data_IF_333280149747
#
_entry.id   IF_333280149747
#
_cell.length_a   1.000
_cell.length_b   1.000
_cell.length_c   1.000
_cell.angle_alpha   90.00
_cell.angle_beta   90.00
_cell.angle_gamma   90.00
#
_symmetry.space_group_name_H-M   'P 1'
#
loop_
_entity.id
_entity.type
_entity.pdbx_description
1 polymer ?
#
# COMPACT_ATOMS: atom_id res chain seq x y z
N UNK A 1 30.11 3.39 24.17
CA UNK A 1 28.89 4.14 23.50
C UNK A 1 27.91 3.08 22.56
N UNK A 2 26.82 2.85 22.70
CA UNK A 2 26.25 1.89 22.57
C UNK A 2 25.45 2.69 21.09
N UNK A 3 25.60 2.73 20.05
CA UNK A 3 24.95 2.19 18.72
C UNK A 3 23.73 2.01 19.03
N UNK A 4 23.03 3.37 18.92
CA UNK A 4 21.61 2.71 18.81
C UNK A 4 21.08 1.96 17.22
N UNK A 5 20.38 0.68 17.38
CA UNK A 5 19.98 0.41 16.67
C UNK A 5 19.46 0.57 15.37
N UNK A 6 19.32 1.85 15.23
CA UNK A 6 19.39 3.05 14.40
C UNK A 6 20.27 3.78 13.24
N UNK A 7 21.49 3.21 13.26
CA UNK A 7 22.78 3.37 12.95
C UNK A 7 23.06 2.69 12.25
N UNK A 8 22.38 1.57 11.52
CA UNK A 8 22.46 0.64 10.62
C UNK A 8 21.66 1.23 8.93
N UNK A 9 22.22 1.84 8.18
CA UNK A 9 21.21 2.27 7.20
C UNK A 9 21.18 1.45 5.90
N UNK A 10 22.41 0.11 5.85
CA UNK A 10 22.37 -0.09 4.76
C UNK A 10 21.44 -1.68 4.94
N UNK A 11 21.51 -2.12 6.66
CA UNK A 11 20.85 -3.08 7.63
C UNK A 11 19.49 -2.89 7.18
N UNK A 12 19.08 -2.27 7.51
CA UNK A 12 17.68 -1.34 7.58
C UNK A 12 16.96 -1.44 6.39
N UNK A 13 17.78 -0.98 5.91
CA UNK A 13 17.32 -0.85 4.05
C UNK A 13 17.11 -2.12 3.21
N UNK A 14 17.97 -3.30 3.77
CA UNK A 14 18.48 -4.32 3.12
C UNK A 14 16.87 -5.33 3.98
N UNK A 15 16.57 -5.00 5.14
CA UNK A 15 15.43 -5.33 5.69
C UNK A 15 14.12 -5.04 5.02
N UNK A 16 13.67 -4.12 5.01
CA UNK A 16 12.38 -2.92 4.47
C UNK A 16 12.31 -3.89 3.25
N UNK A 17 13.21 -4.11 2.19
CA UNK A 17 13.79 -4.33 1.00
C UNK A 17 12.72 -6.14 0.94
N UNK A 18 12.99 -7.19 1.62
CA UNK A 18 12.24 -7.99 2.36
C UNK A 18 10.31 -8.20 2.14
N UNK A 19 10.27 -6.99 2.96
CA UNK A 19 9.47 -6.21 3.02
C UNK A 19 8.65 -5.84 1.36
N UNK A 20 8.72 -5.19 0.81
CA UNK A 20 8.85 -4.47 -0.05
C UNK A 20 8.64 -5.66 -1.68
N UNK A 21 9.27 -6.51 -1.04
CA UNK A 21 9.28 -7.57 -2.59
C UNK A 21 8.25 -8.07 -2.17
N UNK A 22 7.06 -8.58 -1.41
CA UNK A 22 5.36 -8.74 -1.48
C UNK A 22 4.69 -7.55 -1.30
N UNK A 23 4.83 -6.25 -1.07
CA UNK A 23 4.51 -5.30 -1.39
C UNK A 23 4.08 -5.03 -2.92
N UNK A 24 5.78 -4.50 -3.32
CA UNK A 24 5.65 -4.62 -4.77
C UNK A 24 5.38 -5.75 -5.74
N UNK A 25 5.02 -6.69 -5.57
CA UNK A 25 3.82 -8.29 -5.63
C UNK A 25 2.61 -7.68 -6.05
N UNK A 26 2.45 -7.63 -4.58
CA UNK A 26 0.61 -6.66 -4.39
C UNK A 26 0.60 -5.48 -5.78
N UNK A 27 1.43 -4.31 -5.37
CA UNK A 27 0.98 -3.27 -6.30
C UNK A 27 1.55 -4.11 -7.68
N UNK A 28 1.97 -4.65 -8.63
CA UNK A 28 2.29 -4.88 -10.09
C UNK A 28 0.90 -6.09 -10.32
N UNK A 29 0.62 -7.05 -9.35
CA UNK A 29 -0.36 -7.45 -9.93
C UNK A 29 -1.74 -6.79 -9.77
N UNK A 30 -2.20 -5.43 -9.26
CA UNK A 30 -2.81 -4.73 -9.62
C UNK A 30 -2.52 -3.48 -10.37
N UNK A 31 -1.92 -3.78 -10.90
CA UNK A 31 -1.26 -2.66 -12.03
C UNK A 31 -0.87 -1.53 -11.70
N UNK A 32 -0.64 -1.27 -10.24
CA UNK A 32 0.49 0.29 -9.69
C UNK A 32 2.37 -0.20 -10.44
N UNK A 33 2.43 0.72 -10.69
CA UNK A 33 3.82 0.35 -11.50
C UNK A 33 4.85 1.80 -10.57
N UNK A 34 6.13 1.28 -10.83
CA UNK A 34 7.15 1.86 -10.14
C UNK A 34 7.18 3.30 -9.88
N UNK A 35 6.74 4.10 -11.19
CA UNK A 35 6.72 5.54 -11.27
C UNK A 35 5.86 5.63 -10.36
N UNK A 36 4.77 5.52 -10.52
CA UNK A 36 3.35 5.96 -9.75
C UNK A 36 3.44 5.77 -7.89
N UNK A 37 4.10 4.53 -7.90
CA UNK A 37 4.58 4.02 -6.70
C UNK A 37 5.43 5.10 -5.73
N UNK A 38 6.52 5.18 -6.51
CA UNK A 38 7.57 6.34 -6.31
C UNK A 38 7.01 7.55 -6.06
N UNK A 39 6.39 8.34 -6.86
CA UNK A 39 5.56 9.53 -7.07
C UNK A 39 4.72 9.77 -5.26
N UNK A 40 4.00 8.76 -5.33
CA UNK A 40 3.21 8.63 -3.87
C UNK A 40 3.86 8.25 -2.82
N UNK A 41 4.92 7.86 -2.86
CA UNK A 41 6.19 7.29 -1.57
C UNK A 41 6.76 9.12 -1.35
N UNK A 42 7.02 9.86 -2.31
CA UNK A 42 7.22 11.44 -1.73
C UNK A 42 6.99 11.93 -0.83
N UNK A 43 5.52 12.18 -0.38
CA UNK A 43 4.24 13.16 0.44
C UNK A 43 4.70 12.16 1.82
N UNK A 44 4.92 10.66 1.54
CA UNK A 44 5.03 9.77 2.90
C UNK A 44 6.52 10.26 3.58
N UNK A 45 7.45 10.18 2.58
CA UNK A 45 8.95 10.56 3.21
C UNK A 45 9.06 12.00 3.34
N UNK A 46 8.31 12.60 2.76
CA UNK A 46 8.09 14.05 3.63
C UNK A 46 7.99 14.11 4.93
N UNK A 47 6.21 13.82 5.42
CA UNK A 47 6.11 13.45 6.76
C UNK A 47 6.72 12.74 7.50
N UNK A 48 7.47 11.58 7.32
CA UNK A 48 8.06 11.21 8.42
C UNK A 48 9.49 11.76 8.82
N UNK A 49 9.77 12.75 7.78
CA UNK A 49 10.92 13.53 7.96
C UNK A 49 10.22 15.14 8.87
N UNK A 50 9.62 15.52 8.40
CA UNK A 50 9.07 16.35 9.61
C UNK A 50 8.38 15.42 10.77
N UNK A 51 7.99 14.36 11.24
CA UNK A 51 7.95 13.99 12.15
C UNK A 51 9.29 13.83 13.27
N UNK A 52 10.46 13.26 11.82
CA UNK A 52 12.05 13.04 13.31
C UNK A 52 12.43 14.01 13.73
N UNK A 53 11.93 15.48 12.81
CA UNK A 53 12.80 16.40 13.35
C UNK A 53 12.23 16.76 14.65
N UNK A 54 10.40 16.36 14.66
CA UNK A 54 9.91 17.21 15.75
C UNK A 54 9.94 16.44 16.69
N UNK A 55 10.48 14.69 17.11
CA UNK A 55 10.65 14.00 17.84
C UNK A 55 12.30 14.54 18.18
N UNK A 56 13.05 15.00 17.39
CA UNK A 56 14.25 15.25 17.59
C UNK A 56 14.24 17.09 18.26
N UNK A 57 13.36 17.74 18.40
CA UNK A 57 13.12 19.03 18.94
C UNK A 57 13.76 20.15 17.78
N UNK A 58 13.56 19.68 16.26
CA UNK A 58 14.26 20.36 15.66
C UNK A 58 13.72 21.41 14.51
N UNK A 59 13.39 22.36 13.99
CA UNK A 59 13.07 23.08 12.98
C UNK A 59 13.04 21.75 11.68
N UNK A 60 11.85 21.88 11.32
CA UNK A 60 11.77 21.42 9.44
C UNK A 60 11.82 22.59 8.97
N UNK A 61 12.68 22.56 8.68
CA UNK A 61 13.08 24.16 7.63
C UNK A 61 13.39 22.92 6.11
N UNK A 62 13.15 23.57 5.01
CA UNK A 62 13.21 23.40 3.84
C UNK A 62 14.89 22.19 3.80
N UNK A 63 15.97 22.63 4.11
CA UNK A 63 16.99 22.36 3.98
C UNK A 63 17.38 21.19 4.93
N UNK A 64 16.54 21.50 6.12
CA UNK A 64 16.43 20.00 7.04
C UNK A 64 15.83 18.87 6.61
N UNK A 65 14.88 19.38 5.80
CA UNK A 65 13.67 18.01 5.55
C UNK A 65 14.49 17.42 4.07
N UNK A 66 15.36 18.09 3.51
CA UNK A 66 15.66 17.86 2.19
C UNK A 66 17.20 17.04 2.38
N UNK A 67 18.06 17.23 3.18
CA UNK A 67 18.49 16.59 3.88
C UNK A 67 18.44 15.38 4.36
N UNK A 68 17.44 14.81 5.11
CA UNK A 68 16.74 14.09 6.00
C UNK A 68 16.64 13.06 5.30
N UNK A 69 15.64 13.50 4.43
CA UNK A 69 14.07 12.51 3.57
C UNK A 69 15.02 12.45 1.77
N UNK A 70 15.93 13.09 1.64
CA UNK A 70 16.82 13.27 0.52
C UNK A 70 15.93 13.60 -0.68
N UNK A 71 14.53 14.14 -0.71
CA UNK A 71 13.52 14.97 -1.70
C UNK A 71 14.22 16.45 -1.89
N UNK A 72 13.78 16.35 -3.03
CA UNK A 72 14.00 17.89 -3.83
C UNK A 72 13.26 18.70 -3.13
N UNK A 73 14.49 20.07 -3.17
CA UNK A 73 13.54 21.31 -2.49
C UNK A 73 11.98 21.74 -2.96
N UNK A 74 12.08 21.76 -4.13
CA UNK A 74 10.80 21.68 -5.42
C UNK A 74 9.83 20.89 -4.60
N UNK A 75 10.01 19.69 -4.54
CA UNK A 75 8.18 19.02 -3.70
C UNK A 75 7.90 19.11 -2.20
N UNK A 76 9.56 19.65 -1.52
CA UNK A 76 8.85 19.72 -0.47
C UNK A 76 7.99 21.33 -0.40
N UNK A 77 8.46 22.08 -0.92
CA UNK A 77 8.00 23.37 -1.68
C UNK A 77 6.64 23.37 -1.63
N UNK A 78 6.35 22.25 -2.70
CA UNK A 78 4.27 21.98 -3.00
C UNK A 78 3.64 21.31 -1.91
N UNK A 79 4.99 20.68 -0.89
CA UNK A 79 4.16 19.63 -0.48
C UNK A 79 3.52 20.19 1.61
N UNK A 80 4.58 21.58 2.00
CA UNK A 80 4.22 22.29 2.49
C UNK A 80 3.02 23.54 2.22
N UNK A 81 3.51 24.03 0.97
CA UNK A 81 2.12 24.81 0.47
C UNK A 81 0.44 24.25 0.57
N UNK A 82 1.13 22.99 0.07
CA UNK A 82 -0.85 22.00 0.24
C UNK A 82 -1.27 21.99 1.34
N UNK A 83 -0.47 21.74 2.60
CA UNK A 83 -0.78 21.47 3.77
C UNK A 83 -1.08 23.05 4.22
N UNK A 84 -0.26 24.11 3.69
CA UNK A 84 -0.99 25.64 4.16
C UNK A 84 -2.04 25.41 3.71
N UNK A 85 -2.35 25.53 2.42
CA UNK A 85 -3.88 25.71 1.70
C UNK A 85 -5.12 24.66 2.17
N UNK A 86 -4.70 23.72 3.54
CA UNK A 86 -5.63 23.06 3.86
C UNK A 86 -6.23 21.36 3.00
N UNK A 87 -5.42 21.22 2.21
CA UNK A 87 -5.02 19.95 1.31
C UNK A 87 -4.85 18.74 1.84
N UNK A 88 -4.74 17.56 1.74
CA UNK A 88 -4.30 16.15 1.95
C UNK A 88 -2.85 16.01 0.78
N UNK A 89 -2.22 15.94 1.45
CA UNK A 89 -0.73 15.83 0.80
C UNK A 89 -0.82 14.34 0.07
N UNK A 90 -1.84 13.42 0.70
CA UNK A 90 -1.50 12.08 -0.45
C UNK A 90 -2.43 12.56 -1.41
N UNK A 91 -2.85 13.74 -1.78
CA UNK A 91 -4.01 13.70 -3.31
C UNK A 91 -2.85 14.82 -3.78
N UNK A 92 -1.84 15.01 -3.67
CA UNK A 92 -1.15 16.37 -4.36
C UNK A 92 0.08 15.44 -5.51
N UNK A 93 -0.12 14.20 -5.68
CA UNK A 93 0.76 13.10 -6.17
C UNK A 93 -0.03 11.98 -7.12
N UNK A 94 -1.36 12.22 -6.81
CA UNK A 94 -1.85 11.10 -7.61
C UNK A 94 -2.24 11.47 -9.30
N UNK A 95 -2.61 12.94 -9.71
CA UNK A 95 -3.06 12.99 -10.89
C UNK A 95 -2.05 13.70 -11.69
N UNK A 96 -0.69 13.17 -11.54
CA UNK A 96 0.67 13.27 -12.69
C UNK A 96 0.77 11.86 -13.23
N UNK A 97 0.71 10.92 -11.83
CA UNK A 97 1.69 9.95 -11.78
C UNK A 97 0.47 8.37 -12.19
N UNK A 98 -0.51 8.64 -13.29
CA UNK A 98 -1.27 7.54 -13.86
C UNK A 98 -0.35 6.76 -14.51
N UNK A 99 0.07 5.05 -14.34
CA UNK A 99 0.48 4.56 -15.19
C UNK A 99 0.33 4.50 -16.99
N UNK A 100 0.08 4.05 -17.82
CA UNK A 100 0.33 4.23 -19.11
C UNK A 100 -1.06 3.79 -19.69
N UNK A 101 -1.50 2.13 -18.78
CA UNK A 101 -2.57 1.72 -19.30
C UNK A 101 -3.39 2.30 -18.91
N UNK A 102 -3.73 2.86 -17.78
CA UNK A 102 -4.78 3.24 -16.99
C UNK A 102 -4.80 5.14 -17.84
N UNK A 103 -3.82 5.86 -18.33
CA UNK A 103 -4.05 6.72 -18.78
C UNK A 103 -4.59 6.32 -20.77
N UNK A 104 -4.38 5.13 -20.72
CA UNK A 104 -4.94 5.00 -22.27
C UNK A 104 -6.72 5.13 -21.93
N UNK A 105 -7.22 4.11 -20.83
CA UNK A 105 -8.55 3.71 -20.26
C UNK A 105 -9.09 5.36 -19.96
N UNK A 106 -8.29 6.03 -19.34
CA UNK A 106 -8.70 7.64 -18.98
C UNK A 106 -9.02 8.32 -20.43
N UNK A 107 -8.01 8.20 -21.61
CA UNK A 107 -8.40 9.24 -22.31
C UNK A 107 -10.07 8.38 -23.37
N UNK A 108 -9.93 6.76 -23.28
CA UNK A 108 -10.78 6.31 -24.07
C UNK A 108 -12.08 7.19 -23.27
N UNK A 109 -12.39 6.96 -22.22
CA UNK A 109 -13.77 7.38 -21.48
C UNK A 109 -14.07 8.74 -21.82
N UNK A 110 -12.76 9.74 -21.24
CA UNK A 110 -12.71 11.19 -21.32
C UNK A 110 -13.42 11.87 -22.73
N UNK A 111 -12.61 10.70 -24.09
CA UNK A 111 -13.25 11.14 -25.32
C UNK A 111 -14.67 10.66 -25.84
N UNK A 112 -15.07 9.76 -24.77
CA UNK A 112 -16.53 9.12 -25.04
C UNK A 112 -16.02 8.20 -26.33
N UNK A 113 -15.19 7.77 -26.94
CA UNK A 113 -14.90 6.52 -27.75
C UNK A 113 -15.74 4.87 -27.27
N UNK A 114 -16.18 4.73 -28.79
CA UNK A 114 -17.25 3.51 -28.44
C UNK A 114 -16.32 2.39 -27.70
N UNK A 115 -16.96 2.15 -26.83
CA UNK A 115 -16.55 0.67 -25.81
C UNK A 115 -16.26 -0.53 -26.78
N UNK A 116 -16.14 -0.35 -28.02
CA UNK A 116 -15.54 -1.31 -28.57
C UNK A 116 -14.56 -0.97 -30.00
N UNK A 117 -13.70 -1.13 -30.21
CA UNK A 117 -12.66 -0.56 -30.94
C UNK A 117 -11.65 -1.78 -31.89
N UNK A 118 -11.91 -1.87 -33.19
CA UNK A 118 -10.91 -2.30 -33.52
C UNK A 118 -9.54 -2.04 -33.08
N UNK A 119 -8.71 -3.38 -33.06
CA UNK A 119 -7.06 -3.14 -32.46
C UNK A 119 -6.29 -2.47 -33.26
N UNK A 120 -6.75 -2.34 -34.62
CA UNK A 120 -5.94 -1.16 -35.47
C UNK A 120 -7.12 -1.29 -36.64
N UNK A 121 -7.36 0.42 -37.47
CA UNK A 121 -7.79 0.92 -38.25
C UNK A 121 -7.53 1.69 -38.82
N UNK A 122 -6.84 2.14 -39.74
CA UNK A 122 -6.60 3.73 -39.94
C UNK A 122 -7.62 4.81 -40.23
N UNK A 123 -8.67 4.50 -40.83
CA UNK A 123 -9.57 5.17 -41.02
C UNK A 123 -10.86 5.71 -39.92
N UNK A 124 -10.50 4.40 -38.78
CA UNK A 124 -11.64 5.45 -37.61
C UNK A 124 -10.86 5.00 -36.56
N UNK A 125 -11.58 5.52 -34.94
CA UNK A 125 -10.65 5.33 -34.22
C UNK A 125 -10.78 3.56 -33.82
N UNK A 126 -9.18 3.70 -33.04
CA UNK A 126 -8.89 1.98 -32.92
C UNK A 126 -7.98 2.11 -31.78
N UNK A 127 -8.11 1.07 -31.12
CA UNK A 127 -7.00 0.97 -29.89
C UNK A 127 -5.77 1.03 -30.50
N UNK A 128 -4.69 0.58 -31.26
CA UNK A 128 -3.83 1.89 -32.02
C UNK A 128 -3.55 2.77 -32.00
N UNK A 129 -4.38 3.65 -32.21
CA UNK A 129 -4.82 5.25 -32.50
C UNK A 129 -4.60 5.71 -30.54
N UNK A 130 -6.03 5.05 -29.88
CA UNK A 130 -5.85 5.40 -28.26
C UNK A 130 -4.58 5.06 -27.90
N UNK A 131 -3.47 4.26 -27.96
CA UNK A 131 -2.18 4.08 -27.54
C UNK A 131 -1.55 5.42 -27.95
N UNK A 132 -1.32 5.51 -28.97
CA UNK A 132 -0.55 6.53 -29.52
C UNK A 132 -0.51 7.80 -29.31
N UNK A 133 -1.67 8.05 -28.52
CA UNK A 133 -2.41 9.03 -28.02
C UNK A 133 -1.57 9.58 -27.23
N UNK A 134 -1.44 8.45 -26.03
CA UNK A 134 -1.07 8.46 -24.68
C UNK A 134 0.49 8.27 -24.84
N UNK A 135 1.23 7.44 -25.40
CA UNK A 135 2.56 6.74 -25.74
C UNK A 135 2.98 6.40 -27.02
N UNK A 136 4.04 6.91 -27.61
CA UNK A 136 4.32 6.38 -28.94
C UNK A 136 5.51 5.59 -28.66
N UNK A 137 6.07 5.16 -27.88
CA UNK A 137 7.02 4.02 -27.60
C UNK A 137 6.11 2.67 -27.53
N UNK A 138 5.16 3.00 -26.27
CA UNK A 138 4.57 1.55 -26.47
C UNK A 138 4.35 0.81 -27.26
N UNK A 139 4.46 -0.56 -27.55
CA UNK A 139 3.84 -1.36 -28.42
C UNK A 139 2.36 -1.48 -28.02
N UNK A 140 1.34 -1.10 -28.99
CA UNK A 140 -0.07 -1.13 -28.82
C UNK A 140 -0.46 -2.81 -28.23
N UNK A 141 0.24 -3.77 -28.53
CA UNK A 141 -0.07 -4.78 -28.11
C UNK A 141 0.17 -5.48 -26.75
N UNK A 142 1.05 -4.58 -26.19
CA UNK A 142 1.87 -4.70 -24.81
C UNK A 142 0.71 -4.29 -24.04
N UNK A 143 0.36 -2.90 -24.38
CA UNK A 143 -0.88 -2.52 -23.11
C UNK A 143 -2.15 -2.91 -23.25
N UNK A 144 -2.51 -3.58 -24.35
CA UNK A 144 -3.74 -4.51 -24.85
C UNK A 144 -3.62 -6.13 -23.69
N UNK A 145 -2.57 -6.82 -23.78
CA UNK A 145 -2.46 -7.49 -23.07
C UNK A 145 -2.09 -7.18 -21.21
N UNK A 146 -1.61 -6.02 -21.09
CA UNK A 146 -1.49 -5.63 -19.62
C UNK A 146 -3.29 -5.37 -19.14
N UNK A 147 -4.09 -4.47 -20.08
CA UNK A 147 -5.28 -4.56 -19.99
C UNK A 147 -6.09 -5.68 -19.54
N UNK A 148 -5.84 -6.65 -20.74
CA UNK A 148 -6.74 -7.66 -20.30
C UNK A 148 -5.94 -8.96 -19.08
N UNK A 149 -4.62 -8.78 -18.58
CA UNK A 149 -4.47 -9.03 -17.68
C UNK A 149 -5.11 -8.75 -16.00
N UNK A 150 -5.75 -7.74 -16.58
CA UNK A 150 -6.07 -6.59 -15.28
C UNK A 150 -7.51 -6.76 -15.44
N UNK A 151 -8.04 -7.04 -16.34
CA UNK A 151 -9.48 -7.42 -16.55
C UNK A 151 -10.28 -6.34 -17.26
N UNK A 152 -9.54 -5.35 -17.80
CA UNK A 152 -10.56 -4.05 -17.89
C UNK A 152 -10.94 -4.51 -19.12
N UNK A 153 -9.91 -4.67 -20.12
CA UNK A 153 -10.47 -4.97 -21.43
C UNK A 153 -10.61 -6.32 -21.56
N UNK A 154 -11.47 -6.88 -22.29
CA UNK A 154 -11.39 -8.35 -23.38
C UNK A 154 -10.82 -8.45 -24.77
N UNK A 155 -10.25 -8.65 -25.54
CA UNK A 155 -10.60 -9.13 -26.99
C UNK A 155 -11.00 -10.08 -27.23
N UNK A 156 -11.74 -9.79 -28.45
CA UNK A 156 -12.51 -10.37 -29.03
C UNK A 156 -12.59 -10.48 -30.80
N UNK A 157 -11.41 -11.94 -31.35
CA UNK A 157 -10.74 -11.63 -32.91
C UNK A 157 -10.19 -10.40 -32.87
N UNK A 158 -10.93 -9.20 -33.79
CA UNK A 158 -10.06 -8.21 -34.23
C UNK A 158 -10.45 -6.94 -33.13
N UNK A 159 -11.51 -6.84 -32.33
CA UNK A 159 -12.03 -6.24 -31.57
C UNK A 159 -11.45 -6.11 -30.10
N UNK A 160 -11.32 -4.99 -29.68
CA UNK A 160 -10.92 -4.84 -27.89
C UNK A 160 -12.40 -3.70 -27.34
N UNK A 161 -13.09 -4.94 -26.60
CA UNK A 161 -14.20 -4.58 -25.90
C UNK A 161 -13.62 -4.00 -24.23
N UNK A 162 -14.42 -2.79 -23.85
CA UNK A 162 -13.65 -1.92 -22.44
C UNK A 162 -14.98 -3.25 -21.70
N UNK A 163 -14.46 -3.65 -20.47
CA UNK A 163 -15.54 -3.87 -19.64
C UNK A 163 -15.39 -3.26 -18.96
N UNK A 164 -14.59 -3.08 -18.13
CA UNK A 164 -14.46 -2.00 -17.09
C UNK A 164 -14.45 -0.83 -17.34
N UNK A 165 -15.25 0.55 -17.13
CA UNK A 165 -15.16 1.94 -16.77
C UNK A 165 -14.28 2.69 -15.58
N UNK A 166 -13.97 1.56 -14.82
CA UNK A 166 -12.78 2.08 -13.73
C UNK A 166 -11.93 1.03 -13.38
N UNK A 167 -10.80 1.27 -12.85
CA UNK A 167 -9.95 0.31 -11.81
C UNK A 167 -10.57 -0.01 -10.45
N UNK A 168 -11.74 -0.28 -10.52
CA UNK A 168 -13.17 -0.64 -8.91
C UNK A 168 -12.41 -1.47 -9.11
N UNK A 169 -12.01 -2.24 -7.90
CA UNK A 169 -11.56 -3.93 -7.80
C UNK A 169 -13.34 -4.39 -7.26
N UNK A 170 -13.78 -5.38 -7.36
CA UNK A 170 -14.98 -5.77 -5.94
C UNK A 170 -15.07 -5.52 -5.05
N UNK A 171 -16.53 -4.79 -4.11
CA UNK A 171 -16.52 -4.41 -3.27
C UNK A 171 -15.73 -5.61 -1.81
N UNK A 172 -16.26 -6.89 -2.20
CA UNK A 172 -15.73 -8.39 -1.53
C UNK A 172 -14.49 -8.01 -1.71
N UNK A 173 -13.39 -7.93 -2.38
CA UNK A 173 -12.39 -8.24 -2.22
C UNK A 173 -11.30 -6.36 -1.64
N UNK A 174 -12.14 -5.23 -2.16
CA UNK A 174 -11.89 -4.54 -1.19
C UNK A 174 -12.12 -4.49 0.74
N UNK A 175 -12.75 -5.03 1.47
CA UNK A 175 -12.93 -5.46 2.67
C UNK A 175 -11.82 -6.55 2.96
N UNK A 176 -11.74 -7.12 2.12
CA UNK A 176 -10.25 -8.20 2.76
C UNK A 176 -8.64 -8.02 2.18
N UNK A 177 -9.10 -6.63 1.53
CA UNK A 177 -7.49 -5.66 1.34
C UNK A 177 -7.31 -4.93 2.41
N UNK A 178 -8.59 -4.66 2.91
CA UNK A 178 -8.39 -3.36 3.62
C UNK A 178 -8.03 -4.15 5.47
N UNK A 179 -8.78 -5.54 6.02
CA UNK A 179 -8.51 -6.15 6.46
C UNK A 179 -6.96 -6.40 7.28
N UNK A 180 -6.12 -7.04 5.50
CA UNK A 180 -4.62 -6.89 5.41
C UNK A 180 -4.16 -5.45 5.82
N UNK A 181 -4.24 -4.42 5.44
CA UNK A 181 -4.19 -3.65 5.61
C UNK A 181 -3.60 -3.08 6.80
N UNK A 182 -5.00 -3.23 8.02
CA UNK A 182 -4.87 -2.64 9.24
C UNK A 182 -3.92 -3.63 10.09
N UNK A 183 -4.33 -4.93 10.15
CA UNK A 183 -3.33 -6.12 10.34
C UNK A 183 -1.72 -6.04 10.33
N UNK A 184 -1.24 -5.71 9.21
CA UNK A 184 0.04 -4.97 8.67
C UNK A 184 0.38 -4.00 9.52
N UNK A 185 -0.82 -3.08 9.27
CA UNK A 185 0.16 -1.65 10.39
C UNK A 185 0.21 -1.61 11.84
N UNK A 186 -0.75 -2.58 12.50
CA UNK A 186 -0.65 -2.75 13.54
C UNK A 186 0.17 -3.22 13.68
N UNK A 187 0.85 -4.61 12.98
CA UNK A 187 2.07 -5.65 13.06
C UNK A 187 3.26 -4.94 13.17
N UNK A 188 3.26 -3.83 12.19
CA UNK A 188 4.59 -2.91 12.35
C UNK A 188 4.88 -1.87 12.93
N UNK A 189 3.17 -1.40 13.54
CA UNK A 189 3.70 -0.08 14.81
C UNK A 189 3.99 -0.96 15.73
N UNK A 190 3.58 -2.37 16.55
CA UNK A 190 4.18 -2.96 17.35
C UNK A 190 5.97 -3.22 17.49
N UNK A 191 6.17 -3.95 16.01
CA UNK A 191 7.92 -3.95 15.97
C UNK A 191 9.02 -2.74 15.66
N UNK A 192 8.02 -1.87 15.04
CA UNK A 192 8.69 -0.67 15.12
C UNK A 192 8.90 0.35 16.13
N UNK A 193 7.68 0.44 17.23
CA UNK A 193 7.89 0.66 18.64
C UNK A 193 9.08 -0.11 19.69
N UNK A 194 8.92 -1.15 19.54
CA UNK A 194 9.90 -1.69 19.69
C UNK A 194 11.40 -1.62 19.28
N UNK A 195 11.79 -1.58 18.06
CA UNK A 195 13.00 -0.79 17.91
C UNK A 195 13.46 0.83 18.32
N UNK A 196 12.26 1.41 18.02
CA UNK A 196 12.92 3.05 17.68
C UNK A 196 12.04 3.47 19.31
N UNK A 197 11.98 2.76 20.37
CA UNK A 197 11.61 3.40 21.63
C UNK A 197 11.97 2.16 22.58
N UNK A 198 13.02 1.66 22.66
CA UNK A 198 13.81 0.44 23.42
C UNK A 198 13.12 0.81 24.50
N UNK A 199 13.27 1.76 25.30
CA UNK A 199 13.29 2.62 27.01
C UNK A 199 11.75 2.65 27.46
N UNK A 200 10.62 2.24 26.46
CA UNK A 200 9.07 2.32 26.47
C UNK A 200 9.05 0.62 26.44
N UNK A 201 7.98 0.39 27.50
CA UNK A 201 7.60 -1.14 27.44
C UNK A 201 7.36 -1.37 25.73
N UNK A 202 7.38 -2.73 25.63
CA UNK A 202 7.95 -3.77 24.17
C UNK A 202 6.33 -3.70 24.71
N UNK A 203 5.91 -3.53 23.21
CA UNK A 203 4.39 -4.57 22.51
C UNK A 203 4.79 -5.43 22.30
N UNK A 204 3.79 -6.86 22.47
CA UNK A 204 4.01 -8.28 22.11
C UNK A 204 3.96 -8.02 21.04
N UNK A 205 5.30 -8.86 20.10
CA UNK A 205 5.46 -9.21 18.89
C UNK A 205 6.50 -10.35 19.02
N UNK A 206 5.80 -11.54 18.84
CA UNK A 206 6.53 -12.60 19.26
C UNK A 206 5.73 -14.13 18.23
N UNK A 207 6.66 -14.93 17.56
CA UNK A 207 5.98 -16.12 16.75
C UNK A 207 6.40 -17.37 17.36
N UNK A 208 5.44 -18.52 17.02
CA UNK A 208 6.00 -19.56 17.45
C UNK A 208 6.48 -20.69 16.03
N UNK A 209 7.93 -20.82 16.15
CA UNK A 209 8.28 -21.53 14.99
C UNK A 209 8.66 -22.62 15.36
N UNK A 210 8.60 -24.11 14.20
CA UNK A 210 9.20 -25.14 14.32
C UNK A 210 9.30 -25.70 13.09
N UNK A 211 10.50 -26.38 13.13
CA UNK A 211 11.33 -26.72 12.03
C UNK A 211 11.11 -28.40 11.42
N UNK A 212 11.55 -28.73 10.46
CA UNK A 212 11.04 -30.39 10.23
C UNK A 212 10.25 -31.31 10.78
N UNK A 213 8.98 -30.73 10.00
CA UNK A 213 7.60 -31.01 10.42
C UNK A 213 7.44 -32.01 9.05
N UNK A 214 6.46 -32.63 9.46
CA UNK A 214 6.08 -33.64 8.03
C UNK A 214 4.22 -32.79 8.09
N UNK A 215 3.54 -33.26 6.53
CA UNK A 215 2.25 -32.62 6.69
C UNK A 215 1.54 -33.17 7.38
N UNK A 216 1.69 -34.03 7.82
CA UNK A 216 0.86 -34.71 9.14
C UNK A 216 1.05 -34.09 10.47
N UNK A 217 2.33 -33.72 10.99
CA UNK A 217 1.98 -33.00 11.72
C UNK A 217 1.45 -31.41 11.65
N UNK A 218 2.13 -30.47 10.30
CA UNK A 218 1.77 -29.02 9.96
C UNK A 218 0.11 -29.02 10.29
N UNK A 219 -0.54 -30.24 9.84
CA UNK A 219 -2.19 -30.35 9.64
C UNK A 219 -2.87 -30.31 11.34
N UNK A 220 -1.84 -30.96 12.53
CA UNK A 220 -2.36 -31.31 13.62
C UNK A 220 -2.14 -29.92 14.09
N UNK A 221 -1.24 -29.03 14.16
CA UNK A 221 -0.40 -27.90 14.54
C UNK A 221 -1.54 -26.72 14.06
N UNK A 222 -2.21 -26.82 12.55
CA UNK A 222 -3.19 -25.43 12.14
C UNK A 222 -4.74 -26.14 13.52
N UNK A 223 -4.90 -27.24 12.78
CA UNK A 223 -6.50 -27.43 13.77
C UNK A 223 -6.10 -26.68 15.22
N UNK A 224 -4.56 -27.47 15.67
CA UNK A 224 -4.46 -26.65 17.16
C UNK A 224 -4.53 -25.44 17.21
N UNK A 225 -4.16 -24.86 16.58
CA UNK A 225 -4.12 -23.20 16.60
C UNK A 225 -5.44 -22.50 16.73
N UNK A 226 -6.17 -22.98 15.80
CA UNK A 226 -7.12 -22.69 15.38
C UNK A 226 -8.48 -22.57 16.30
N UNK A 227 -8.37 -23.87 17.20
CA UNK A 227 -9.22 -24.10 18.59
C UNK A 227 -8.49 -23.20 19.43
N UNK A 228 -7.17 -22.65 19.96
CA UNK A 228 -6.53 -22.26 20.49
C UNK A 228 -7.03 -20.54 20.37
N UNK A 229 -7.12 -20.56 19.26
CA UNK A 229 -7.48 -18.68 18.73
C UNK A 229 -8.74 -18.55 18.89
N UNK A 230 -9.61 -19.57 18.75
CA UNK A 230 -11.11 -19.06 18.64
C UNK A 230 -11.60 -19.14 20.41
N UNK A 231 -11.12 -19.80 20.73
CA UNK A 231 -11.00 -20.01 23.07
C UNK A 231 -10.63 -18.38 23.40
N UNK A 232 -9.34 -18.00 22.52
CA UNK A 232 -8.53 -16.72 22.79
C UNK A 232 -9.21 -15.59 22.38
N UNK A 233 -9.74 -15.69 21.33
CA UNK A 233 -9.89 -14.49 20.72
C UNK A 233 -11.23 -14.31 21.48
N UNK A 234 -12.51 -14.87 21.67
CA UNK A 234 -13.78 -14.97 22.25
C UNK A 234 -13.69 -14.29 23.66
N UNK A 235 -12.83 -14.64 25.08
CA UNK A 235 -12.45 -14.14 25.94
C UNK A 235 -11.77 -12.73 26.02
N UNK A 236 -11.06 -12.49 24.83
CA UNK A 236 -10.34 -11.35 24.63
C UNK A 236 -11.48 -10.33 24.31
N UNK A 237 -12.11 -10.70 23.04
CA UNK A 237 -13.58 -10.08 22.28
C UNK A 237 -13.98 -9.29 23.71
N UNK A 238 -15.02 -10.14 24.23
CA UNK A 238 -15.85 -9.48 25.54
C UNK A 238 -15.08 -9.09 26.23
N UNK A 239 -13.92 -9.33 26.57
CA UNK A 239 -13.39 -7.99 27.74
C UNK A 239 -13.35 -6.60 26.95
N UNK A 240 -12.49 -6.82 25.63
CA UNK A 240 -12.84 -5.46 24.74
C UNK A 240 -13.75 -4.78 24.94
N UNK A 241 -14.99 -5.73 24.62
CA UNK A 241 -16.35 -4.75 24.36
C UNK A 241 -16.88 -4.33 25.78
N UNK A 242 -16.75 -4.65 26.72
CA UNK A 242 -16.99 -4.66 28.44
C UNK A 242 -16.11 -3.09 28.57
N UNK A 243 -14.75 -2.98 28.02
CA UNK A 243 -13.79 -2.06 28.50
C UNK A 243 -14.92 -0.62 27.80
N UNK A 244 -14.54 -0.95 26.44
CA UNK A 244 -15.46 0.20 25.10
C UNK A 244 -16.20 0.59 25.65
N UNK A 245 -17.28 -0.03 26.40
CA UNK A 245 -18.49 0.85 26.94
C UNK A 245 -18.70 1.58 27.98
N UNK A 246 -17.05 0.76 28.72
CA UNK A 246 -17.22 1.79 30.41
C UNK A 246 -16.28 3.07 29.65
N UNK A 247 -15.80 3.24 28.67
CA UNK A 247 -14.73 4.07 28.30
C UNK A 247 -15.48 5.14 27.16
N UNK A 248 -16.67 5.01 26.73
CA UNK A 248 -17.43 5.30 25.87
C UNK A 248 -17.77 6.94 26.22
N UNK A 249 -17.90 7.72 25.70
CA UNK A 249 -18.23 9.10 25.90
C UNK A 249 -16.64 9.89 27.01
N UNK A 250 -15.65 9.38 26.99
CA UNK A 250 -14.57 9.46 28.18
C UNK A 250 -13.77 10.61 27.38
N UNK A 251 -13.20 12.03 27.72
CA UNK A 251 -12.51 12.74 26.48
C UNK A 251 -10.98 11.65 26.49
N UNK A 252 -10.30 11.24 27.13
CA UNK A 252 -9.66 10.32 27.38
C UNK A 252 -9.39 9.42 26.23
N UNK A 253 -10.85 8.95 26.05
CA UNK A 253 -10.83 7.75 24.84
C UNK A 253 -10.65 7.74 23.29
N UNK A 254 -8.83 8.00 23.62
CA UNK A 254 -8.93 8.01 22.10
C UNK A 254 -7.34 6.92 21.97
N UNK A 255 -7.44 5.59 22.61
CA UNK A 255 -6.55 4.61 22.14
C UNK A 255 -7.21 3.75 22.01
N UNK A 256 -6.59 2.98 20.70
CA UNK A 256 -6.66 2.20 20.31
C UNK A 256 -6.28 0.34 20.16
N UNK A 257 -6.80 -0.41 20.53
CA UNK A 257 -6.32 -2.37 20.78
C UNK A 257 -6.13 -3.01 19.40
N UNK A 258 -5.08 -3.53 19.20
CA UNK A 258 -5.46 -4.66 18.27
C UNK A 258 -4.84 -5.69 18.11
N UNK A 259 -5.30 -7.13 18.97
CA UNK A 259 -4.41 -7.85 18.70
C UNK A 259 -5.09 -9.21 17.53
N UNK A 260 -4.16 -9.17 16.41
CA UNK A 260 -4.16 -10.49 15.35
C UNK A 260 -3.21 -11.66 15.97
N UNK A 261 -3.12 -12.51 15.28
CA UNK A 261 -2.67 -14.05 15.05
C UNK A 261 -2.60 -14.20 13.77
N UNK A 262 -1.14 -14.65 13.27
CA UNK A 262 -0.91 -14.63 12.00
C UNK A 262 -0.36 -16.14 11.59
N UNK A 263 -0.64 -17.50 10.96
CA UNK A 263 -0.47 -18.06 10.16
C UNK A 263 0.08 -18.23 9.25
N UNK A 264 1.10 -19.21 8.35
CA UNK A 264 1.82 -19.59 7.65
C UNK A 264 2.25 -20.64 7.32
N UNK A 265 2.40 -21.53 6.36
CA UNK A 265 2.63 -23.24 6.88
C UNK A 265 3.27 -23.70 5.13
N UNK A 266 4.39 -22.72 4.92
CA UNK A 266 5.26 -22.67 3.58
C UNK A 266 6.62 -23.31 3.57
#
# INVERSE_FOLDING_TARGET
>A
MSSSPTNDTEFNLQQVLLLMNHLTKWLIRSGVGYTEFSAALKPIFYLQAVNELETLEKKATISAISLLSGLHRKDITTFKQAIEDGYLITDTGKTEALNIPGRVVGIWVAEEWSEQLPFHNPDQDSFVKLVHRVSKEMHPRSVLNELVRLGIVRQEKKQVILEKRSFIPDQSSQDIRKLLTDNLQSHMQAGLHNIFCPEQTSFLEESIRADELTSESVEILKKHSLELWKKYSEDLFKLALERSELDEGKSDANQTFCLGIYQSDT
#
